data_IF_932586603701
#
_entry.id   IF_932586603701
#
_cell.length_a   1.000
_cell.length_b   1.000
_cell.length_c   1.000
_cell.angle_alpha   90.00
_cell.angle_beta   90.00
_cell.angle_gamma   90.00
#
_symmetry.space_group_name_H-M   'P 1'
#
loop_
_entity.id
_entity.type
_entity.pdbx_description
1 polymer ?
#
# COMPACT_ATOMS: atom_id res chain seq x y z
N UNK A 1 -26.04 3.78 0.66
CA UNK A 1 -24.57 4.50 0.55
C UNK A 1 -23.39 4.31 -0.89
N UNK A 2 -23.07 4.75 -1.21
CA UNK A 2 -22.14 4.35 -2.32
C UNK A 2 -21.07 3.21 -2.57
N UNK A 3 -21.17 2.88 -3.34
CA UNK A 3 -20.04 1.88 -3.78
C UNK A 3 -18.99 2.34 -3.87
N UNK A 4 -17.81 1.36 -2.88
CA UNK A 4 -16.49 2.01 -2.92
C UNK A 4 -15.63 1.20 -4.31
N UNK A 5 -14.52 2.16 -4.56
CA UNK A 5 -14.34 2.32 -5.75
C UNK A 5 -12.99 0.91 -5.33
N UNK A 6 -12.54 0.33 -6.01
CA UNK A 6 -11.52 -1.10 -6.67
C UNK A 6 -10.68 -0.68 -7.22
N UNK A 7 -9.07 -0.85 -6.95
CA UNK A 7 -7.72 -1.17 -7.72
C UNK A 7 -7.04 -2.39 -7.79
N UNK A 8 -5.98 -2.20 -8.37
CA UNK A 8 -5.92 -3.42 -8.65
C UNK A 8 -3.74 -3.18 -8.13
N UNK A 9 -3.06 -4.05 -7.49
CA UNK A 9 -1.99 -3.49 -7.19
C UNK A 9 -0.84 -4.63 -8.35
N UNK A 10 -0.50 -3.84 -8.54
CA UNK A 10 0.65 -4.28 -9.13
C UNK A 10 1.87 -4.89 -8.61
N UNK A 11 1.95 -5.57 -7.29
CA UNK A 11 2.50 -6.43 -6.99
C UNK A 11 2.66 -8.15 -7.35
N UNK A 12 1.85 -8.69 -7.66
CA UNK A 12 2.04 -10.19 -8.32
C UNK A 12 2.63 -9.98 -9.69
N UNK A 13 3.33 -9.30 -10.07
CA UNK A 13 3.79 -9.26 -11.26
C UNK A 13 5.21 -8.61 -11.27
N UNK A 14 5.70 -8.39 -9.87
CA UNK A 14 7.42 -8.06 -9.58
C UNK A 14 7.92 -8.82 -10.55
N UNK A 15 8.20 -9.72 -11.11
CA UNK A 15 9.47 -10.60 -11.28
C UNK A 15 9.02 -11.28 -12.36
N UNK A 16 8.21 -10.32 -12.74
CA UNK A 16 6.74 -10.81 -14.18
C UNK A 16 7.13 -10.21 -15.28
N UNK A 17 7.19 -8.80 -14.92
CA UNK A 17 6.69 -8.03 -15.39
C UNK A 17 7.67 -6.72 -15.15
N UNK A 18 7.73 -5.65 -16.06
CA UNK A 18 7.75 -4.39 -15.63
C UNK A 18 6.29 -3.03 -15.35
N UNK A 19 6.62 -2.26 -14.42
CA UNK A 19 5.77 -1.78 -14.48
C UNK A 19 4.70 -1.15 -14.71
N UNK A 20 5.28 -0.43 -16.05
CA UNK A 20 4.28 0.12 -17.14
C UNK A 20 4.01 -1.73 -17.55
N UNK A 21 4.51 -2.70 -18.20
CA UNK A 21 3.77 -4.06 -18.34
C UNK A 21 2.85 -4.27 -17.89
N UNK A 22 3.11 -4.57 -16.20
CA UNK A 22 1.80 -4.47 -15.51
C UNK A 22 0.50 -3.73 -15.28
N UNK A 23 1.35 -2.14 -15.25
CA UNK A 23 -0.47 -1.71 -15.69
C UNK A 23 -1.02 -2.05 -16.90
N UNK A 24 -0.55 -2.29 -18.19
CA UNK A 24 -1.16 -2.35 -19.38
C UNK A 24 -2.15 -3.89 -19.24
N UNK A 25 -0.79 -4.52 -18.40
CA UNK A 25 -1.71 -6.10 -18.05
C UNK A 25 -3.22 -6.10 -17.65
N UNK A 26 -3.13 -4.74 -16.72
CA UNK A 26 -4.13 -4.83 -15.31
C UNK A 26 -5.43 -4.03 -16.18
N UNK A 27 -4.78 -3.44 -16.71
CA UNK A 27 -6.07 -2.31 -18.03
C UNK A 27 -6.76 -3.70 -19.14
N UNK A 28 -5.77 -4.47 -19.14
CA UNK A 28 -6.49 -5.31 -20.47
C UNK A 28 -7.51 -6.26 -19.35
N UNK A 29 -7.77 -6.56 -18.10
CA UNK A 29 -8.50 -7.31 -17.50
C UNK A 29 -9.68 -6.22 -16.31
N UNK A 30 -10.04 -4.72 -17.08
CA UNK A 30 -10.45 -4.31 -17.34
C UNK A 30 -10.29 -3.33 -16.07
N UNK A 31 -9.15 -3.12 -15.02
CA UNK A 31 -9.05 -2.12 -14.03
C UNK A 31 -8.44 -0.83 -14.73
N UNK A 32 -9.44 0.36 -13.92
CA UNK A 32 -8.71 1.69 -14.54
C UNK A 32 -8.19 2.64 -13.35
N UNK A 33 -8.01 2.02 -12.14
CA UNK A 33 -7.19 2.50 -11.15
C UNK A 33 -6.47 1.58 -10.48
N UNK A 34 -4.89 1.87 -10.11
CA UNK A 34 -4.00 0.63 -10.11
C UNK A 34 -3.60 1.39 -8.73
N UNK A 35 -2.55 0.54 -8.24
CA UNK A 35 -1.20 0.61 -7.04
C UNK A 35 -0.12 0.05 -8.14
N UNK A 36 0.69 0.57 -7.94
CA UNK A 36 2.43 0.75 -8.27
C UNK A 36 3.21 0.42 -7.61
N UNK A 37 3.60 -0.83 -7.56
CA UNK A 37 4.96 -1.37 -6.74
C UNK A 37 5.94 -0.53 -6.90
N UNK A 38 6.89 0.10 -6.39
CA UNK A 38 8.07 0.72 -6.51
C UNK A 38 9.01 -0.12 -5.49
N UNK A 39 9.56 -1.35 -6.56
CA UNK A 39 10.40 -1.83 -6.28
C UNK A 39 11.76 -2.63 -6.95
N UNK A 40 12.83 -2.86 -7.32
CA UNK A 40 13.46 -3.33 -8.27
C UNK A 40 13.22 -5.23 -8.77
N UNK A 41 13.28 -5.35 -9.68
CA UNK A 41 13.69 -4.56 -10.79
C UNK A 41 11.95 -4.32 -11.97
N UNK A 42 10.81 -4.25 -10.75
CA UNK A 42 9.73 -4.20 -11.68
C UNK A 42 9.35 -2.85 -12.18
N UNK A 43 9.26 -1.83 -10.91
CA UNK A 43 9.84 0.13 -11.41
C UNK A 43 10.36 0.43 -10.20
N UNK A 44 11.78 1.04 -10.72
CA UNK A 44 12.66 2.04 -9.62
C UNK A 44 12.96 2.88 -9.72
N UNK A 45 13.04 4.09 -9.52
CA UNK A 45 12.91 5.41 -9.64
C UNK A 45 14.35 5.56 -10.66
N UNK A 46 15.11 4.98 -9.61
CA UNK A 46 17.07 5.18 -9.90
C UNK A 46 17.12 4.41 -11.21
N UNK A 47 16.45 3.48 -12.04
CA UNK A 47 16.69 3.04 -13.25
C UNK A 47 15.70 2.91 -14.44
N UNK A 48 14.92 3.89 -13.92
CA UNK A 48 14.17 4.68 -15.18
C UNK A 48 14.70 5.99 -15.66
N UNK A 49 14.96 5.78 -16.91
CA UNK A 49 15.08 7.37 -17.74
C UNK A 49 14.08 7.80 -17.75
N UNK A 50 14.49 9.66 -17.97
CA UNK A 50 13.52 10.10 -18.32
C UNK A 50 12.75 10.02 -19.51
N UNK A 51 12.83 9.32 -20.32
CA UNK A 51 12.06 8.64 -21.50
C UNK A 51 10.99 7.90 -21.27
N UNK A 52 11.61 6.32 -20.61
CA UNK A 52 10.76 5.78 -20.02
C UNK A 52 9.77 6.23 -18.65
N UNK A 53 10.26 6.86 -17.64
CA UNK A 53 8.97 7.88 -16.82
C UNK A 53 8.01 8.70 -17.80
N UNK A 54 8.48 9.32 -18.54
CA UNK A 54 7.37 9.84 -19.90
C UNK A 54 6.50 8.75 -20.64
N UNK A 55 7.15 7.83 -20.80
CA UNK A 55 6.07 6.43 -21.74
C UNK A 55 4.87 6.30 -20.37
N UNK A 56 5.26 6.06 -18.87
CA UNK A 56 4.23 5.80 -17.98
C UNK A 56 3.04 7.15 -18.40
N UNK A 57 3.36 8.16 -18.10
CA UNK A 57 2.80 9.52 -17.63
C UNK A 57 1.68 9.76 -19.38
N UNK A 58 2.30 9.23 -20.29
CA UNK A 58 1.89 9.40 -22.13
C UNK A 58 0.50 8.20 -21.79
N UNK A 59 1.34 6.90 -21.51
CA UNK A 59 -0.10 6.18 -21.38
C UNK A 59 -0.83 6.27 -20.59
N UNK A 60 -0.84 6.58 -18.76
CA UNK A 60 -1.85 6.90 -18.40
C UNK A 60 -2.46 7.52 -18.45
N UNK A 61 -2.04 9.32 -19.05
CA UNK A 61 -3.36 10.28 -19.97
C UNK A 61 -3.84 9.48 -20.99
N UNK A 62 -3.16 8.73 -21.53
CA UNK A 62 -3.50 8.13 -23.46
C UNK A 62 -5.05 7.13 -22.96
N UNK A 63 -5.23 6.44 -21.86
CA UNK A 63 -5.86 5.06 -21.77
C UNK A 63 -6.97 5.85 -20.58
N UNK A 64 -6.66 7.47 -20.21
CA UNK A 64 -7.71 8.24 -18.99
C UNK A 64 -7.48 7.20 -17.78
N UNK A 65 -6.73 6.77 -17.76
CA UNK A 65 -6.37 5.72 -16.57
C UNK A 65 -5.44 6.64 -15.13
N UNK A 66 -5.44 6.18 -13.79
CA UNK A 66 -4.90 6.59 -12.69
C UNK A 66 -4.01 5.59 -11.83
N UNK A 67 -3.05 5.97 -11.30
CA UNK A 67 -2.14 5.28 -10.21
C UNK A 67 -2.60 6.08 -9.21
N UNK A 68 -3.38 5.48 -8.24
CA UNK A 68 -3.95 5.83 -7.20
C UNK A 68 -2.92 5.76 -5.92
N UNK A 69 -2.13 4.74 -5.45
CA UNK A 69 -0.77 4.97 -4.78
C UNK A 69 0.48 4.06 -5.33
N UNK A 70 1.58 4.33 -4.70
CA UNK A 70 3.05 3.93 -4.84
C UNK A 70 3.08 3.05 -3.22
N UNK A 71 2.96 1.49 -3.79
CA UNK A 71 3.69 0.91 -2.67
C UNK A 71 5.03 0.81 -2.51
N UNK A 72 5.57 1.30 -1.61
CA UNK A 72 7.26 1.14 -1.35
C UNK A 72 7.48 -0.14 -0.11
N UNK A 73 7.64 -1.80 -0.34
CA UNK A 73 7.22 -2.61 0.25
C UNK A 73 8.63 -2.61 1.47
N UNK A 74 9.57 -1.60 1.39
CA UNK A 74 10.85 -1.87 2.32
C UNK A 74 11.31 -3.32 2.56
N UNK A 75 11.03 -4.48 1.58
CA UNK A 75 11.81 -5.27 1.37
C UNK A 75 13.19 -5.30 2.21
N UNK A 76 14.17 -4.87 1.95
CA UNK A 76 15.60 -4.68 1.85
C UNK A 76 15.86 -3.59 2.77
N UNK A 77 15.04 -2.77 3.10
CA UNK A 77 15.44 -1.38 3.71
C UNK A 77 14.70 -0.85 4.72
N UNK A 78 15.37 -0.25 5.76
CA UNK A 78 15.02 0.32 7.30
C UNK A 78 14.93 1.32 7.90
N UNK A 79 13.84 2.25 7.74
CA UNK A 79 13.78 3.72 8.39
C UNK A 79 14.07 4.00 9.65
N UNK A 80 13.71 2.82 10.19
CA UNK A 80 14.29 2.94 11.76
C UNK A 80 15.37 2.32 12.59
N UNK A 81 16.03 1.47 11.13
CA UNK A 81 17.42 0.71 11.55
C UNK A 81 18.24 1.09 12.50
N UNK A 82 19.36 0.63 12.70
CA UNK A 82 20.61 1.21 13.88
C UNK A 82 21.63 1.95 12.99
N UNK A 83 21.79 1.21 12.08
CA UNK A 83 23.02 1.76 10.96
C UNK A 83 21.57 3.40 10.30
N UNK A 84 22.61 4.34 10.87
CA UNK A 84 22.16 6.05 10.00
C UNK A 84 21.93 5.69 8.96
N UNK A 85 23.27 5.17 8.20
CA UNK A 85 23.57 5.13 6.56
C UNK A 85 22.10 4.31 5.99
N UNK A 86 21.67 3.27 6.84
CA UNK A 86 20.82 2.82 6.21
C UNK A 86 19.37 3.67 6.51
N UNK A 87 19.27 4.22 7.41
CA UNK A 87 18.05 4.72 7.41
C UNK A 87 17.89 6.48 6.12
N UNK A 88 18.91 7.02 6.29
CA UNK A 88 19.17 7.72 5.05
C UNK A 88 19.12 7.39 3.66
N UNK A 89 19.93 6.18 3.40
CA UNK A 89 19.48 5.47 2.27
C UNK A 89 17.90 5.23 1.79
N UNK A 90 16.85 4.94 3.25
CA UNK A 90 15.88 4.74 2.97
C UNK A 90 14.74 5.69 2.81
N UNK A 91 15.23 6.73 3.37
CA UNK A 91 14.68 8.48 3.10
C UNK A 91 14.84 8.67 1.79
N UNK A 92 15.90 8.46 1.36
CA UNK A 92 16.45 8.96 0.13
C UNK A 92 15.23 8.29 -1.30
N UNK A 93 15.53 7.13 -1.06
CA UNK A 93 14.51 6.39 -1.73
C UNK A 93 13.24 6.64 -1.47
N UNK A 94 12.40 7.09 -0.47
CA UNK A 94 10.81 8.17 -0.30
C UNK A 94 11.32 9.14 -1.00
N UNK A 95 11.80 9.76 -1.22
CA UNK A 95 12.39 10.94 -1.96
C UNK A 95 11.78 10.95 -3.22
N UNK A 96 12.64 10.14 -3.91
CA UNK A 96 13.00 9.42 -5.25
C UNK A 96 11.17 9.26 -5.71
N UNK A 97 11.19 7.74 -4.84
CA UNK A 97 9.30 7.77 -4.92
C UNK A 97 8.45 8.98 -4.92
N UNK A 98 8.05 10.09 -4.15
CA UNK A 98 7.59 10.97 -3.52
C UNK A 98 7.86 11.81 -5.03
N UNK A 99 9.11 12.35 -5.71
CA UNK A 99 9.21 13.05 -7.26
C UNK A 99 8.37 12.65 -8.16
N UNK A 100 8.53 11.05 -8.30
CA UNK A 100 8.00 10.08 -9.30
C UNK A 100 6.68 9.93 -9.34
N UNK A 101 6.02 10.13 -8.10
CA UNK A 101 4.62 10.12 -7.75
C UNK A 101 4.20 11.36 -8.28
N UNK A 102 4.83 12.26 -8.12
CA UNK A 102 4.14 13.80 -8.34
C UNK A 102 4.15 13.58 -9.84
N UNK A 103 5.45 13.00 -10.47
CA UNK A 103 5.40 12.86 -12.07
C UNK A 103 4.29 12.35 -12.64
N UNK A 104 3.95 11.29 -11.95
CA UNK A 104 2.79 10.35 -12.38
C UNK A 104 1.46 10.99 -11.92
N UNK A 105 1.33 12.24 -11.03
CA UNK A 105 0.10 12.60 -10.55
C UNK A 105 -0.64 11.33 -9.69
N UNK A 106 0.43 11.10 -9.11
CA UNK A 106 -0.25 9.84 -7.81
C UNK A 106 -0.45 10.83 -6.67
N UNK A 107 -1.11 10.69 -5.83
CA UNK A 107 -1.39 11.30 -5.07
C UNK A 107 -0.72 10.67 -3.88
N UNK A 108 -0.95 9.68 -3.63
CA UNK A 108 -0.42 9.08 -2.25
C UNK A 108 1.15 8.05 -2.41
N UNK A 109 2.19 7.98 -1.29
CA UNK A 109 3.17 7.28 -1.31
C UNK A 109 2.91 6.65 0.07
N UNK A 110 3.03 5.00 0.28
CA UNK A 110 2.84 4.40 1.54
C UNK A 110 4.11 4.25 1.76
N UNK A 111 4.22 4.54 3.23
CA UNK A 111 5.51 4.42 4.04
C UNK A 111 5.22 3.39 5.11
N UNK A 112 5.80 2.39 5.27
CA UNK A 112 5.84 1.55 6.07
C UNK A 112 6.90 1.44 7.62
N UNK A 113 6.25 1.27 8.31
CA UNK A 113 7.34 1.39 9.83
C UNK A 113 8.36 0.37 9.56
N UNK A 114 9.45 0.42 9.60
CA UNK A 114 10.41 -0.78 9.55
C UNK A 114 10.62 -1.83 10.51
N UNK A 115 10.82 -2.78 9.86
CA UNK A 115 10.60 -4.55 10.46
C UNK A 115 11.84 -4.40 11.76
N UNK A 116 11.14 -5.17 12.45
CA UNK A 116 11.99 -5.29 14.10
C UNK A 116 12.85 -7.03 13.70
N UNK A 117 14.16 -6.33 14.38
CA UNK A 117 15.00 -8.05 14.40
C UNK A 117 14.45 -8.96 15.19
N UNK A 118 14.70 -10.25 14.40
CA UNK A 118 14.17 -11.27 15.56
C UNK A 118 15.11 -11.39 16.85
N UNK A 119 15.96 -11.37 16.66
CA UNK A 119 17.25 -11.31 17.86
C UNK A 119 17.26 -10.09 18.65
N UNK A 120 17.45 -9.27 18.29
CA UNK A 120 17.56 -7.79 18.99
C UNK A 120 17.27 -6.42 18.54
N UNK A 121 16.48 -6.16 19.11
CA UNK A 121 15.91 -4.60 18.73
C UNK A 121 16.87 -3.26 19.42
N UNK A 122 17.21 -2.42 19.37
CA UNK A 122 17.05 -0.74 19.31
C UNK A 122 15.88 -0.80 20.42
N UNK A 123 16.51 0.17 21.25
CA UNK A 123 15.10 0.47 22.46
C UNK A 123 14.10 1.16 21.50
N UNK A 124 12.94 0.90 21.94
CA UNK A 124 11.55 1.34 20.93
C UNK A 124 11.63 2.87 20.60
N UNK A 125 11.66 3.71 21.98
CA UNK A 125 11.83 4.92 21.77
C UNK A 125 12.92 5.65 20.73
N UNK A 126 13.98 4.72 20.18
CA UNK A 126 14.93 5.24 20.06
C UNK A 126 14.28 5.20 18.34
N UNK A 127 13.55 3.89 17.72
CA UNK A 127 13.14 3.82 16.82
C UNK A 127 12.08 4.65 16.12
N UNK A 128 11.22 4.90 17.55
CA UNK A 128 10.25 5.79 16.96
C UNK A 128 10.75 7.18 16.56
N UNK A 129 11.60 7.91 18.03
CA UNK A 129 12.28 9.02 17.32
C UNK A 129 12.82 9.04 16.29
N UNK A 130 13.74 8.15 15.49
CA UNK A 130 14.43 7.93 14.09
C UNK A 130 13.05 8.08 13.17
N UNK A 131 12.13 6.98 13.22
CA UNK A 131 10.88 7.16 12.27
C UNK A 131 10.53 7.96 12.46
N UNK A 132 9.38 8.86 13.21
CA UNK A 132 8.84 10.03 13.12
C UNK A 132 9.96 11.56 12.71
N UNK A 133 11.07 11.55 13.13
CA UNK A 133 12.11 12.22 12.35
C UNK A 133 11.87 12.30 11.02
N UNK A 134 12.32 10.99 10.75
CA UNK A 134 12.24 10.79 8.53
C UNK A 134 11.18 11.18 8.34
N UNK A 135 10.10 10.48 8.52
CA UNK A 135 8.61 11.02 8.40
C UNK A 135 8.55 12.57 8.29
N UNK A 136 8.79 13.46 9.32
CA UNK A 136 8.42 14.88 8.98
C UNK A 136 9.78 15.37 7.91
N UNK A 137 10.48 14.88 7.44
CA UNK A 137 11.77 15.43 7.16
C UNK A 137 10.83 14.89 4.98
N UNK A 138 10.24 13.89 5.47
CA UNK A 138 9.82 13.45 3.85
C UNK A 138 8.35 14.31 3.51
N UNK A 139 7.59 14.77 4.79
CA UNK A 139 6.67 15.42 4.56
C UNK A 139 6.74 16.95 4.32
N UNK A 140 7.73 17.36 4.51
CA UNK A 140 8.45 18.86 4.65
C UNK A 140 8.83 18.44 2.94
N UNK A 141 9.42 17.17 2.47
CA UNK A 141 9.83 17.08 0.71
C UNK A 141 8.86 17.38 -0.38
N UNK A 142 7.43 16.41 0.25
CA UNK A 142 6.35 16.41 -0.45
C UNK A 142 5.44 17.91 -0.38
N UNK A 143 5.72 18.63 0.10
CA UNK A 143 5.15 19.72 0.41
C UNK A 143 5.42 20.35 -0.96
N UNK A 144 4.01 20.78 -1.84
CA UNK A 144 3.60 21.38 -2.65
C UNK A 144 3.72 20.78 -3.70
N UNK A 145 4.04 18.85 -3.68
CA UNK A 145 3.90 18.17 -4.99
C UNK A 145 2.65 17.73 -5.14
N UNK A 146 1.57 17.55 -4.39
CA UNK A 146 0.31 17.47 -4.67
C UNK A 146 0.24 15.86 -3.81
N UNK A 147 1.38 14.87 -3.05
CA UNK A 147 1.54 13.84 -3.23
C UNK A 147 1.71 14.04 -1.15
N UNK A 148 0.89 13.08 -0.93
CA UNK A 148 1.01 12.53 0.70
C UNK A 148 1.17 11.14 1.10
N UNK A 149 1.95 11.29 2.16
CA UNK A 149 2.51 10.14 2.41
C UNK A 149 1.53 9.27 3.74
N UNK A 150 1.20 7.92 3.45
CA UNK A 150 0.45 7.50 4.19
C UNK A 150 1.28 6.07 4.83
N UNK A 151 0.85 6.04 6.17
CA UNK A 151 1.27 5.05 6.79
C UNK A 151 0.18 3.69 6.98
N UNK A 152 1.55 3.02 6.54
CA UNK A 152 0.43 0.99 7.36
C UNK A 152 0.87 0.59 8.07
N UNK A 153 -0.30 -0.21 8.43
CA UNK A 153 0.14 -1.20 9.41
C UNK A 153 0.59 -2.28 9.22
N UNK A 154 1.48 -3.18 8.78
CA UNK A 154 2.00 -3.77 9.36
C UNK A 154 2.71 -5.24 10.33
N UNK A 155 1.82 -6.68 10.60
CA UNK A 155 1.76 -7.18 11.85
C UNK A 155 3.63 -7.37 12.06
N UNK A 156 4.68 -7.50 11.06
CA UNK A 156 6.32 -7.70 11.76
C UNK A 156 6.88 -6.30 11.30
N UNK A 157 6.20 -5.25 11.32
CA UNK A 157 6.48 -3.76 12.23
C UNK A 157 6.62 -3.20 13.54
N UNK A 158 7.97 -2.41 13.52
CA UNK A 158 7.92 -2.18 14.92
C UNK A 158 6.72 -1.16 15.69
N UNK A 159 5.75 -0.78 14.69
CA UNK A 159 4.44 0.09 15.34
C UNK A 159 3.04 -1.21 14.73
N UNK A 160 2.72 -2.49 15.06
CA UNK A 160 2.32 -3.49 13.80
C UNK A 160 0.36 -2.87 14.47
N UNK A 161 0.15 -1.59 15.58
CA UNK A 161 -0.96 -1.93 15.68
C UNK A 161 -1.64 -0.48 15.10
N UNK A 162 -3.19 -0.72 14.98
CA UNK A 162 -4.06 0.65 14.47
C UNK A 162 -3.95 1.76 15.52
N UNK A 163 -3.75 1.86 16.77
CA UNK A 163 -3.44 2.57 17.83
C UNK A 163 -1.98 3.39 17.79
N UNK A 164 -0.95 2.16 17.60
CA UNK A 164 0.39 3.06 17.45
C UNK A 164 0.82 4.03 16.03
N UNK A 165 -0.18 3.66 14.65
CA UNK A 165 0.17 4.35 13.88
C UNK A 165 -0.89 5.66 14.05
N UNK A 166 -1.97 5.68 14.72
CA UNK A 166 -2.57 6.71 14.86
C UNK A 166 -1.51 7.77 15.46
N UNK A 167 -1.11 7.24 16.48
CA UNK A 167 -0.33 8.24 17.96
C UNK A 167 0.57 8.62 16.83
N UNK A 168 1.87 7.51 16.50
CA UNK A 168 2.65 8.36 15.39
C UNK A 168 2.53 9.17 14.55
N UNK A 169 1.50 8.91 13.64
CA UNK A 169 0.94 10.15 12.78
C UNK A 169 0.06 11.17 13.38
N UNK A 170 -0.21 11.20 14.67
CA UNK A 170 -0.46 12.72 15.56
C UNK A 170 1.22 13.62 15.93
N UNK A 171 1.65 12.66 15.79
CA UNK A 171 3.49 12.82 16.78
C UNK A 171 3.91 13.74 14.95
N UNK A 172 3.89 13.36 14.04
CA UNK A 172 4.32 13.50 12.85
C UNK A 172 4.06 14.54 12.28
N UNK A 173 2.60 14.44 12.01
CA UNK A 173 1.77 15.66 11.58
C UNK A 173 0.59 15.62 10.74
N UNK A 174 -0.31 16.44 10.82
CA UNK A 174 -1.74 16.50 9.74
C UNK A 174 -1.87 16.18 8.69
N UNK A 175 -0.59 16.23 7.77
CA UNK A 175 0.10 15.97 6.21
C UNK A 175 -0.10 14.37 6.25
N UNK A 176 0.20 13.60 7.06
CA UNK A 176 0.22 12.14 6.96
C UNK A 176 -0.92 11.54 7.23
N UNK A 177 -1.40 10.78 6.56
CA UNK A 177 -2.85 9.58 6.56
C UNK A 177 -2.21 8.27 6.59
N UNK A 178 -2.85 7.48 6.36
CA UNK A 178 -3.01 5.80 6.61
C UNK A 178 -3.32 5.00 5.72
N UNK A 179 -2.81 4.64 5.13
CA UNK A 179 -2.70 3.02 4.58
C UNK A 179 -3.52 1.93 5.23
N UNK A 180 -4.54 1.32 5.54
CA UNK A 180 -4.85 1.03 6.47
C UNK A 180 -5.39 -0.69 5.29
N UNK A 181 -4.33 -1.46 6.20
CA UNK A 181 -4.18 -2.67 5.63
C UNK A 181 -4.79 -3.70 6.14
N UNK A 182 -6.49 -4.07 5.72
CA UNK A 182 -7.38 -5.23 6.52
C UNK A 182 -6.80 -6.23 6.60
N UNK A 183 -6.04 -7.02 6.14
CA UNK A 183 -5.65 -7.99 6.31
C UNK A 183 -4.64 -8.41 7.39
N UNK A 184 -3.67 -7.07 7.41
CA UNK A 184 -2.53 -7.16 8.53
C UNK A 184 -3.47 -6.97 9.93
N UNK A 185 -4.12 -5.80 9.85
CA UNK A 185 -5.07 -5.80 11.11
C UNK A 185 -5.88 -7.41 11.11
N UNK A 186 -6.46 -7.98 10.78
CA UNK A 186 -7.33 -9.08 11.04
C UNK A 186 -5.91 -10.15 11.38
N UNK A 187 -4.74 -10.47 10.83
CA UNK A 187 -3.62 -11.39 11.12
C UNK A 187 -3.29 -11.16 12.64
N UNK A 188 -3.01 -9.69 13.04
CA UNK A 188 -3.32 -9.88 14.40
C UNK A 188 -4.02 -9.20 15.27
N UNK A 189 -5.13 -10.34 15.15
CA UNK A 189 -6.47 -10.21 15.83
C UNK A 189 -7.30 -8.81 16.32
N UNK A 190 -6.86 -7.69 15.59
CA UNK A 190 -7.49 -6.69 15.93
C UNK A 190 -9.25 -6.63 15.04
N UNK A 191 -10.03 -6.02 15.87
CA UNK A 191 -11.03 -5.51 15.82
C UNK A 191 -11.58 -4.49 14.50
N UNK A 192 -11.13 -5.21 13.18
CA UNK A 192 -11.36 -4.68 11.88
C UNK A 192 -12.56 -2.91 11.87
N UNK A 193 -13.51 -3.59 12.11
CA UNK A 193 -14.51 -2.64 12.25
C UNK A 193 -14.02 -1.49 13.02
N UNK A 194 -13.99 -1.79 14.42
CA UNK A 194 -13.15 -0.83 15.31
C UNK A 194 -11.99 -0.34 14.82
N UNK A 195 -11.20 -0.85 14.25
CA UNK A 195 -9.72 0.03 13.75
C UNK A 195 -10.21 1.06 12.95
N UNK A 196 -11.15 0.20 11.93
CA UNK A 196 -11.80 1.49 10.75
C UNK A 196 -12.29 2.86 11.63
N UNK A 197 -13.20 2.44 12.52
CA UNK A 197 -13.70 3.78 13.11
C UNK A 197 -12.47 4.76 14.04
N UNK A 198 -11.94 3.96 14.67
CA UNK A 198 -10.74 4.22 15.41
C UNK A 198 -9.50 5.12 14.46
N UNK A 199 -9.50 4.99 13.24
CA UNK A 199 -8.79 5.62 12.40
C UNK A 199 -9.17 6.83 11.73
N UNK A 200 -10.53 6.69 11.45
CA UNK A 200 -11.61 7.59 10.89
C UNK A 200 -11.30 8.29 9.50
N UNK A 201 -11.06 9.26 9.42
CA UNK A 201 -10.79 10.46 8.27
C UNK A 201 -9.25 10.22 8.05
N UNK A 202 -8.85 9.84 8.85
CA UNK A 202 -7.21 9.51 8.20
C UNK A 202 -6.87 8.86 7.52
N UNK A 203 -8.14 7.44 7.32
CA UNK A 203 -7.66 6.44 6.15
C UNK A 203 -8.18 6.94 4.80
N UNK A 204 -6.99 6.97 4.28
CA UNK A 204 -6.90 7.94 2.75
C UNK A 204 -7.11 6.80 1.69
N UNK A 205 -6.36 5.43 1.99
CA UNK A 205 -6.23 3.90 1.17
C UNK A 205 -6.28 2.84 1.62
N UNK A 206 -6.99 1.86 1.32
CA UNK A 206 -7.47 0.18 2.19
C UNK A 206 -6.42 -0.46 1.02
N UNK A 207 -5.80 -1.42 1.86
CA UNK A 207 -5.37 -2.66 1.08
C UNK A 207 -6.36 -3.69 2.04
N UNK A 208 -6.80 -4.78 0.46
CA UNK A 208 -7.37 -6.03 1.52
C UNK A 208 -6.57 -7.09 0.04
N UNK A 209 -6.45 -8.01 1.40
CA UNK A 209 -6.22 -9.41 0.96
C UNK A 209 -6.71 -10.54 2.07
N UNK A 210 -6.58 -11.46 1.88
CA UNK A 210 -6.74 -12.74 2.94
C UNK A 210 -5.57 -13.30 3.39
N UNK A 211 -5.76 -14.19 4.29
CA UNK A 211 -4.19 -14.73 5.07
C UNK A 211 -5.33 -15.79 5.96
N UNK A 212 -4.31 -16.99 6.36
CA UNK A 212 -4.79 -17.79 7.83
C UNK A 212 -4.09 -17.36 8.87
N UNK A 213 -4.46 -17.71 9.84
CA UNK A 213 -4.06 -17.32 11.62
C UNK A 213 -2.68 -17.89 11.67
N UNK A 214 -2.63 -18.99 10.71
CA UNK A 214 -0.97 -19.54 11.48
C UNK A 214 0.32 -19.08 10.37
N UNK A 215 0.16 -19.14 9.27
CA UNK A 215 0.63 -17.99 8.05
C UNK A 215 0.55 -17.16 7.86
N UNK A 216 1.08 -15.72 7.63
CA UNK A 216 0.94 -14.50 6.92
C UNK A 216 1.27 -14.62 5.66
N UNK A 217 -0.05 -14.07 4.58
CA UNK A 217 0.05 -13.72 3.59
C UNK A 217 -0.88 -12.87 3.35
N UNK A 218 -1.03 -12.60 1.66
CA UNK A 218 -1.73 -11.65 1.23
C UNK A 218 -2.26 -12.85 -0.12
N UNK A 219 -2.99 -13.64 0.39
CA UNK A 219 -3.91 -14.43 -0.71
C UNK A 219 -4.79 -13.75 -1.27
N UNK A 220 -5.51 -15.10 -2.07
CA UNK A 220 -6.99 -14.14 -2.54
C UNK A 220 -8.02 -13.88 -1.48
N UNK A 221 -8.58 -13.68 -1.58
CA UNK A 221 -9.82 -13.02 -0.65
C UNK A 221 -10.45 -14.79 -0.90
N UNK A 222 -11.47 -15.31 0.24
CA UNK A 222 -12.29 -16.19 0.79
C UNK A 222 -11.85 -17.06 0.67
N UNK A 223 -10.09 -17.02 1.08
CA UNK A 223 -9.21 -18.54 1.73
C UNK A 223 -8.84 -18.48 2.70
N UNK A 224 -9.11 -17.42 3.71
CA UNK A 224 -8.69 -17.47 5.23
C UNK A 224 -9.46 -16.60 5.33
N UNK A 225 -9.07 -15.66 6.67
CA UNK A 225 -9.84 -15.07 7.61
C UNK A 225 -10.71 -13.73 7.12
N UNK A 226 -10.36 -12.97 6.54
CA UNK A 226 -10.93 -11.58 6.67
C UNK A 226 -11.83 -11.74 6.21
N UNK A 227 -13.22 -11.30 7.23
CA UNK A 227 -14.76 -10.49 6.71
C UNK A 227 -14.99 -9.57 6.10
N UNK A 228 -14.98 -9.58 4.67
CA UNK A 228 -15.55 -7.89 3.82
C UNK A 228 -16.40 -7.27 4.18
N UNK A 229 -17.73 -7.80 4.52
CA UNK A 229 -18.46 -6.90 4.87
C UNK A 229 -18.61 -6.41 5.84
N UNK A 230 -18.31 -7.29 6.73
CA UNK A 230 -17.97 -5.92 8.18
C UNK A 230 -17.35 -4.56 7.88
N UNK A 231 -16.33 -5.01 7.23
CA UNK A 231 -15.31 -4.09 6.99
C UNK A 231 -15.70 -3.20 5.70
N UNK A 232 -15.99 -3.09 5.11
CA UNK A 232 -16.82 -2.15 3.53
C UNK A 232 -17.94 -1.93 4.75
N UNK A 233 -18.54 -2.46 5.41
CA UNK A 233 -19.74 -1.46 6.34
C UNK A 233 -19.11 -0.17 7.02
N UNK A 234 -18.04 -0.39 7.83
CA UNK A 234 -17.38 0.37 8.76
C UNK A 234 -16.79 1.51 7.59
N UNK A 235 -16.21 0.83 6.62
CA UNK A 235 -15.41 2.14 5.78
C UNK A 235 -16.95 2.86 5.21
N UNK A 236 -17.67 2.41 4.58
CA UNK A 236 -19.11 3.27 4.71
C UNK A 236 -19.87 4.55 5.79
N UNK A 237 -19.73 3.37 6.96
CA UNK A 237 -20.26 4.33 8.13
C UNK A 237 -19.44 5.51 8.45
N UNK A 238 -17.88 5.46 8.18
CA UNK A 238 -17.23 6.60 8.42
C UNK A 238 -16.79 7.81 7.31
N UNK A 239 -17.91 7.50 6.21
CA UNK A 239 -18.07 8.05 4.75
C UNK A 239 -16.48 8.01 4.02
N UNK A 240 -15.37 7.26 4.27
CA UNK A 240 -14.93 6.57 3.01
C UNK A 240 -15.24 6.77 2.13
N UNK A 241 -14.07 7.53 0.76
CA UNK A 241 -14.43 8.12 -0.23
C UNK A 241 -13.23 7.36 -1.30
N UNK A 242 -12.35 6.92 -0.46
CA UNK A 242 -11.05 6.74 -1.31
C UNK A 242 -10.58 5.05 -2.05
N UNK A 243 -9.80 4.62 -2.31
CA UNK A 243 -9.56 3.16 -3.31
C UNK A 243 -9.10 2.41 -2.36
N UNK A 244 -9.99 1.37 -1.98
CA UNK A 244 -9.59 -0.05 -1.80
C UNK A 244 -8.55 -0.82 -3.02
N UNK A 245 -7.94 -1.12 -2.49
CA UNK A 245 -6.53 -1.81 -3.83
C UNK A 245 -6.14 -3.25 -2.89
N UNK A 246 -6.60 -3.99 -4.80
CA UNK A 246 -6.47 -5.47 -4.27
C UNK A 246 -5.07 -5.58 -4.21
N UNK A 247 -4.71 -5.85 -3.15
CA UNK A 247 -3.22 -6.10 -2.67
C UNK A 247 -2.76 -7.58 -2.64
N UNK A 248 -3.21 -8.43 -3.73
CA UNK A 248 -2.77 -10.12 -3.72
C UNK A 248 -1.34 -10.16 -4.27
N UNK A 249 -0.63 -10.89 -3.23
CA UNK A 249 1.20 -11.11 -3.60
C UNK A 249 0.72 -12.90 -3.55
N UNK A 250 0.43 -13.13 -4.85
CA UNK A 250 0.32 -14.36 -5.63
C UNK A 250 1.82 -14.90 -5.78
N UNK A 251 2.54 -15.97 -4.84
CA UNK A 251 3.87 -16.39 -5.35
C UNK A 251 4.02 -16.69 -7.13
N UNK A 252 4.15 -16.23 -7.81
CA UNK A 252 4.03 -16.31 -9.07
C UNK A 252 5.07 -17.35 -9.54
N UNK A 253 5.89 -17.88 -8.28
CA UNK A 253 7.23 -19.10 -9.17
C UNK A 253 6.28 -20.09 -8.43
N UNK A 254 5.39 -20.45 -7.74
CA UNK A 254 4.28 -21.49 -7.28
C UNK A 254 3.97 -22.42 -8.58
N UNK A 255 3.76 -23.38 -8.57
CA UNK A 255 3.51 -24.43 -9.47
C UNK A 255 1.50 -24.04 -9.26
N UNK A 256 1.56 -23.75 -10.66
CA UNK A 256 0.02 -23.21 -10.56
C UNK A 256 -0.70 -22.09 -10.18
N UNK A 257 0.17 -21.20 -9.84
CA UNK A 257 -0.31 -19.78 -9.82
C UNK A 257 -0.64 -18.97 -10.76
N UNK A 258 -2.26 -18.52 -10.95
CA UNK A 258 -2.88 -17.70 -10.94
C UNK A 258 -3.31 -16.27 -10.76
N UNK A 259 -2.03 -15.30 -10.92
CA UNK A 259 -2.33 -13.98 -10.35
C UNK A 259 -3.67 -13.23 -11.24
N UNK A 260 -3.89 -13.60 -12.10
CA UNK A 260 -5.24 -12.42 -12.79
C UNK A 260 -6.39 -13.87 -12.21
N UNK A 261 -6.24 -14.87 -11.97
CA UNK A 261 -7.49 -15.54 -11.10
C UNK A 261 -8.01 -15.08 -10.18
N UNK A 262 -7.09 -14.90 -9.15
CA UNK A 262 -7.01 -14.52 -7.80
C UNK A 262 -7.36 -12.92 -7.42
N UNK A 263 -6.76 -12.18 -8.68
CA UNK A 263 -7.29 -10.61 -8.64
C UNK A 263 -8.94 -10.60 -8.77
N UNK A 264 -9.10 -11.35 -10.11
CA UNK A 264 -10.41 -11.50 -10.36
C UNK A 264 -11.66 -12.19 -9.48
N UNK A 265 -11.30 -13.14 -9.18
CA UNK A 265 -12.09 -13.53 -7.82
C UNK A 265 -12.36 -13.25 -6.62
N UNK A 266 -11.46 -12.23 -6.15
CA UNK A 266 -11.08 -11.29 -4.91
C UNK A 266 -11.96 -10.11 -5.20
N UNK A 267 -12.11 -9.59 -6.62
CA UNK A 267 -12.78 -8.31 -6.57
C UNK A 267 -14.54 -9.25 -7.25
N UNK A 268 -14.73 -10.21 -7.58
CA UNK A 268 -16.06 -10.79 -7.59
C UNK A 268 -16.63 -10.72 -6.00
N UNK A 269 -15.78 -11.10 -5.13
CA UNK A 269 -16.23 -11.18 -3.18
C UNK A 269 -16.77 -10.31 -2.67
N UNK A 270 -15.69 -9.06 -3.45
CA UNK A 270 -15.63 -7.66 -2.83
C UNK A 270 -17.37 -7.04 -2.99
N UNK A 271 -17.58 -7.69 -4.41
CA UNK A 271 -18.41 -7.17 -4.80
C UNK A 271 -20.24 -7.21 -4.83
N UNK A 272 -19.84 -8.45 -3.93
CA UNK A 272 -21.37 -9.38 -3.45
C UNK A 272 -21.62 -8.06 -2.31
N UNK A 273 -20.93 -7.53 -1.56
CA UNK A 273 -20.81 -6.09 -0.66
C UNK A 273 -21.33 -4.79 -0.94
N UNK A 274 -19.88 -3.80 -0.18
CA UNK A 274 -19.98 -2.63 -0.45
C UNK A 274 -19.44 -1.99 -1.65
N UNK A 275 -18.61 -2.67 -2.70
CA UNK A 275 -17.80 -2.29 -3.36
C UNK A 275 -18.52 -2.67 -4.83
N UNK A 276 -18.46 -1.46 -5.82
CA UNK A 276 -18.37 -1.71 -6.87
C UNK A 276 -17.84 -3.08 -7.60
N UNK A 277 -18.80 -3.61 -8.38
CA UNK A 277 -18.47 -4.67 -9.41
C UNK A 277 -17.42 -4.63 -10.65
N UNK A 278 -16.48 -5.54 -11.07
CA UNK A 278 -15.80 -5.51 -11.76
C UNK A 278 -16.33 -4.81 -13.39
N UNK A 279 -15.50 -3.84 -13.85
CA UNK A 279 -15.81 -3.55 -15.19
C UNK A 279 -15.73 -4.19 -16.16
N UNK A 280 -16.62 -5.17 -16.89
CA UNK A 280 -16.98 -5.76 -18.18
C UNK A 280 -15.85 -5.57 -19.33
#
# INVERSE_FOLDING_TARGET
MSQLDVAASTFPFLYSHTGLDALKHLRGLGYDQFELLIFPPHCWPRELTVDQRRDYVSWLDGEGVKVTSFCYPLLDNNPNGVDRLMREYTLDRYREAIDMAAEFKCPYVIAIPGPVNSLINPPHEWMLEWFVEGMKDLVQHAKGTGVQLLLENVPFAFLPTCQELKDTAAMIGPEVGINFDVCNSAFIREDVPGMIHLLGDMIKNVHMSDSGYEEFKHDRLGTGMVETAPAGKALQEIGYTGTTVLEIITDVLAPGADPDADIIDSHAILAQSSWKAPQG
#
